data_IF_913317527362
#
_entry.id   IF_913317527362
#
_cell.length_a   1.000
_cell.length_b   1.000
_cell.length_c   1.000
_cell.angle_alpha   90.00
_cell.angle_beta   90.00
_cell.angle_gamma   90.00
#
_symmetry.space_group_name_H-M   'P 1'
#
loop_
_entity.id
_entity.type
_entity.pdbx_description
1 polymer ?
#
# COMPACT_ATOMS: atom_id res chain seq x y z
N UNK A 1 17.94 -6.38 11.54
CA UNK A 1 17.81 -5.01 11.99
C UNK A 1 17.24 -4.01 11.31
N UNK A 2 17.09 -3.43 10.05
CA UNK A 2 16.97 -2.56 9.29
C UNK A 2 15.24 -3.04 8.41
N UNK A 3 14.93 -4.41 8.27
CA UNK A 3 13.73 -4.50 7.72
C UNK A 3 12.47 -4.21 8.43
N UNK A 4 12.92 -4.25 9.87
CA UNK A 4 11.56 -4.47 10.95
C UNK A 4 11.16 -2.77 10.81
N UNK A 5 12.59 -1.92 10.77
CA UNK A 5 12.22 -0.52 10.48
C UNK A 5 11.03 0.18 9.46
N UNK A 6 11.77 -0.95 8.21
CA UNK A 6 11.40 -0.77 6.93
C UNK A 6 10.06 -0.89 6.81
N UNK A 7 9.38 -2.02 7.23
CA UNK A 7 8.08 -2.45 7.35
C UNK A 7 6.92 -1.48 8.36
N UNK A 8 7.78 -1.16 9.70
CA UNK A 8 7.05 -0.11 10.60
C UNK A 8 6.59 1.43 9.84
N UNK A 9 7.69 1.62 8.73
CA UNK A 9 7.83 2.74 8.19
C UNK A 9 6.30 2.75 6.89
N UNK A 10 6.41 1.44 6.31
CA UNK A 10 5.45 1.23 5.25
C UNK A 10 3.67 1.18 6.26
N UNK A 11 3.67 0.94 7.28
CA UNK A 11 2.91 0.90 7.95
C UNK A 11 2.00 2.38 8.75
N UNK A 12 3.10 2.83 8.76
CA UNK A 12 3.06 4.51 9.03
C UNK A 12 2.54 5.68 8.32
N UNK A 13 2.44 4.80 6.86
CA UNK A 13 1.44 5.71 5.43
C UNK A 13 0.28 4.62 5.04
N UNK A 14 0.02 3.60 5.74
CA UNK A 14 -1.12 2.42 5.36
C UNK A 14 -1.92 2.40 6.34
N UNK A 15 -3.35 2.35 5.86
CA UNK A 15 -4.67 2.57 7.23
C UNK A 15 -4.45 0.81 7.14
N UNK A 16 -4.58 0.98 9.34
CA UNK A 16 -4.30 -0.37 10.22
C UNK A 16 -5.83 -1.24 10.03
N UNK A 17 -6.42 -0.56 9.55
CA UNK A 17 -7.92 -2.12 9.74
C UNK A 17 -7.95 -3.12 8.75
N UNK A 18 -6.89 -3.59 8.90
CA UNK A 18 -6.57 -5.16 9.00
C UNK A 18 -7.95 -5.90 9.01
N UNK A 19 -8.81 -5.23 10.27
CA UNK A 19 -10.05 -6.72 10.99
C UNK A 19 -11.36 -6.67 9.50
N UNK A 20 -11.45 -4.76 9.04
CA UNK A 20 -12.10 -5.25 7.80
C UNK A 20 -11.35 -4.91 6.06
N UNK A 21 -10.57 -5.42 6.13
CA UNK A 21 -9.56 -4.71 5.15
C UNK A 21 -9.66 -6.75 4.43
N UNK A 22 -10.30 -6.78 3.05
CA UNK A 22 -10.67 -7.59 2.19
C UNK A 22 -9.57 -8.36 1.56
N UNK A 23 -8.01 -8.24 1.99
CA UNK A 23 -6.97 -9.01 1.60
C UNK A 23 -6.28 -9.50 3.22
N UNK A 24 -6.62 -9.14 4.23
CA UNK A 24 -6.81 -9.91 5.71
C UNK A 24 -6.60 -11.79 5.75
N UNK A 25 -5.38 -11.71 5.92
CA UNK A 25 -4.96 -13.44 6.06
C UNK A 25 -4.11 -13.99 4.89
N UNK A 26 -4.41 -13.41 3.86
CA UNK A 26 -3.38 -13.26 2.56
C UNK A 26 -2.85 -11.82 2.43
N UNK A 27 -2.34 -10.70 2.94
CA UNK A 27 -1.73 -9.96 2.75
C UNK A 27 -0.35 -10.04 3.32
N UNK A 28 1.15 -9.70 2.29
CA UNK A 28 1.84 -9.92 2.45
C UNK A 28 2.43 -9.06 3.25
N UNK A 29 2.05 -7.60 3.54
CA UNK A 29 2.57 -6.96 4.43
C UNK A 29 1.93 -7.39 6.22
N UNK A 30 0.93 -7.70 6.00
CA UNK A 30 0.37 -8.04 7.33
C UNK A 30 1.30 -9.57 8.11
N UNK A 31 1.73 -10.20 7.08
CA UNK A 31 2.54 -11.74 6.83
C UNK A 31 3.80 -11.13 7.69
N UNK A 32 4.88 -10.21 6.68
CA UNK A 32 5.78 -9.41 7.36
C UNK A 32 5.67 -9.00 8.29
N UNK A 33 4.95 -7.97 8.78
CA UNK A 33 4.77 -7.45 10.21
C UNK A 33 4.57 -8.22 11.31
N UNK A 34 3.55 -9.64 10.85
CA UNK A 34 3.29 -10.69 12.11
C UNK A 34 4.83 -11.56 12.21
N UNK A 35 5.66 -11.98 11.30
CA UNK A 35 7.07 -12.50 11.11
C UNK A 35 8.05 -11.95 11.78
N UNK A 36 7.80 -10.45 11.98
CA UNK A 36 8.62 -9.89 12.63
C UNK A 36 8.53 -9.25 14.13
N UNK A 37 7.14 -9.77 14.15
CA UNK A 37 6.91 -9.48 16.00
C UNK A 37 7.07 -7.78 16.27
N UNK A 38 5.74 -7.09 14.66
CA UNK A 38 5.66 -5.89 14.81
C UNK A 38 3.55 -5.97 15.56
N UNK A 39 3.88 -5.62 17.00
CA UNK A 39 2.53 -5.43 17.14
C UNK A 39 2.06 -3.90 17.75
N UNK A 40 2.98 -3.06 17.71
CA UNK A 40 3.36 -1.34 17.45
C UNK A 40 3.91 -0.96 17.00
N UNK A 41 3.76 0.18 16.02
CA UNK A 41 4.24 1.21 15.48
C UNK A 41 4.71 2.37 15.95
N UNK A 42 5.80 2.62 15.63
CA UNK A 42 6.52 4.09 16.80
C UNK A 42 6.12 4.85 16.05
N UNK A 43 5.95 4.94 14.64
CA UNK A 43 5.80 5.99 13.85
C UNK A 43 4.20 6.13 14.29
N UNK A 44 3.66 7.45 14.48
CA UNK A 44 2.32 8.27 14.13
C UNK A 44 1.64 8.06 12.25
N UNK A 45 0.54 7.15 11.97
CA UNK A 45 -0.13 7.87 10.61
C UNK A 45 0.20 9.09 10.40
N UNK A 46 0.75 9.05 9.46
CA UNK A 46 1.18 10.97 8.64
C UNK A 46 0.37 10.71 7.16
N UNK A 47 -0.53 9.63 6.86
CA UNK A 47 -1.27 9.59 5.72
C UNK A 47 -2.74 10.33 5.62
N UNK A 48 -2.88 11.37 4.97
CA UNK A 48 -4.79 11.53 5.13
C UNK A 48 -4.99 10.65 4.53
N UNK A 49 -6.73 10.36 4.74
CA UNK A 49 -7.60 9.45 3.75
C UNK A 49 -7.63 10.07 2.97
N UNK A 50 -7.30 9.51 1.81
CA UNK A 50 -7.86 9.66 0.60
C UNK A 50 -9.05 8.78 0.07
N UNK A 51 -10.01 9.54 -1.02
CA UNK A 51 -11.19 8.77 -1.60
C UNK A 51 -10.88 7.39 -2.85
N UNK A 52 -11.84 6.14 -2.36
CA UNK A 52 -11.18 5.62 -3.51
C UNK A 52 -11.48 6.15 -4.70
N UNK A 53 -10.69 5.46 -6.03
CA UNK A 53 -10.93 5.85 -7.03
C UNK A 53 -11.35 4.51 -8.21
N UNK A 54 -13.14 4.86 -8.35
CA UNK A 54 -13.62 4.28 -9.42
C UNK A 54 -13.55 4.73 -10.62
N UNK A 55 -12.69 5.57 -10.91
CA UNK A 55 -12.37 6.26 -12.39
C UNK A 55 -13.05 4.86 -13.71
N UNK A 56 -12.49 3.71 -13.17
CA UNK A 56 -12.07 2.72 -14.47
C UNK A 56 -13.37 1.71 -13.97
N UNK A 57 -14.14 0.61 -14.42
CA UNK A 57 -15.10 -0.09 -14.35
C UNK A 57 -14.57 -1.23 -13.96
N UNK A 58 -13.01 -1.44 -14.50
CA UNK A 58 -12.05 -3.01 -14.66
C UNK A 58 -11.17 -2.44 -12.95
N UNK A 59 -11.26 -1.40 -12.36
CA UNK A 59 -10.06 -1.74 -11.32
C UNK A 59 -10.78 -0.59 -10.35
N UNK A 60 -11.06 -0.89 -9.00
CA UNK A 60 -11.29 0.01 -7.65
C UNK A 60 -9.91 0.09 -7.07
N UNK A 61 -9.23 0.85 -6.87
CA UNK A 61 -8.39 1.31 -6.00
C UNK A 61 -8.46 2.33 -4.83
N UNK A 62 -7.71 1.42 -3.90
CA UNK A 62 -7.83 2.45 -2.59
C UNK A 62 -6.71 2.95 -2.35
N UNK A 63 -6.25 4.38 -2.16
CA UNK A 63 -4.75 4.65 -2.22
C UNK A 63 -4.56 4.28 -0.66
N UNK A 64 -5.35 4.44 0.17
CA UNK A 64 -4.91 4.53 1.66
C UNK A 64 -4.32 3.18 2.57
N UNK A 65 -4.38 2.20 1.08
CA UNK A 65 -3.98 0.44 1.43
C UNK A 65 -2.79 0.67 0.50
N UNK A 66 -2.48 1.31 -0.33
CA UNK A 66 -1.03 0.81 -1.48
C UNK A 66 0.23 2.29 -0.52
N UNK A 67 1.07 0.75 -0.55
CA UNK A 67 2.50 1.26 -0.28
C UNK A 67 3.57 1.79 -1.08
N UNK A 68 2.79 2.13 -2.12
CA UNK A 68 3.71 2.33 -3.92
C UNK A 68 4.64 1.78 -3.82
N UNK A 69 4.61 0.53 -4.43
CA UNK A 69 5.51 -0.31 -4.45
C UNK A 69 5.71 -0.69 -6.08
N UNK A 70 4.89 -0.09 -6.77
CA UNK A 70 4.92 -0.02 -8.18
C UNK A 70 4.52 -1.48 -9.10
N UNK A 71 4.29 -2.33 -8.23
CA UNK A 71 3.39 -3.80 -8.73
C UNK A 71 2.99 -3.58 -9.83
N UNK A 72 1.42 -2.89 -9.65
CA UNK A 72 0.58 -2.58 -10.09
C UNK A 72 0.84 -2.00 -11.59
N UNK A 73 2.07 -0.84 -11.47
CA UNK A 73 2.47 -0.18 -12.75
C UNK A 73 3.16 -1.17 -13.91
N UNK A 74 3.96 -2.00 -13.00
CA UNK A 74 4.88 -2.68 -13.69
C UNK A 74 4.29 -3.77 -14.37
N UNK A 75 2.99 -4.42 -13.77
CA UNK A 75 2.47 -5.58 -14.65
C UNK A 75 1.26 -4.75 -15.37
N UNK A 76 0.82 -3.53 -15.38
CA UNK A 76 0.45 -3.07 -16.30
C UNK A 76 0.92 -2.53 -17.79
N UNK A 77 2.41 -2.15 -17.84
CA UNK A 77 3.10 -1.95 -18.68
C UNK A 77 3.81 -3.04 -19.12
N UNK A 78 4.64 -4.19 -18.46
CA UNK A 78 5.49 -5.02 -18.58
C UNK A 78 4.76 -6.51 -19.41
N UNK A 79 3.36 -6.31 -18.45
CA UNK A 79 2.61 -7.57 -18.66
C UNK A 79 1.62 -7.54 -19.62
N UNK A 80 1.12 -6.39 -19.47
CA UNK A 80 0.07 -6.20 -20.31
C UNK A 80 0.40 -4.99 -21.85
N UNK A 81 0.95 -4.82 -21.81
CA UNK A 81 1.55 -3.37 -22.63
C UNK A 81 1.28 -2.26 -23.03
N UNK A 82 -0.22 -1.79 -21.77
CA UNK A 82 -0.88 -0.54 -22.08
C UNK A 82 -0.21 0.85 -21.61
N UNK A 83 -0.07 0.38 -20.06
CA UNK A 83 1.77 1.69 -19.77
C UNK A 83 0.05 2.56 -19.68
N UNK A 84 -1.52 1.91 -18.88
CA UNK A 84 -2.21 3.30 -18.23
C UNK A 84 -2.16 3.78 -16.97
N UNK A 85 -1.06 2.62 -16.00
CA UNK A 85 -1.42 3.02 -14.75
C UNK A 85 0.28 3.60 -14.60
N UNK A 86 0.44 4.85 -13.53
CA UNK A 86 1.38 5.46 -13.71
C UNK A 86 1.55 6.27 -12.04
N UNK A 87 3.08 6.55 -11.46
CA UNK A 87 2.61 7.22 -10.11
C UNK A 87 2.49 9.07 -10.86
N UNK A 88 1.86 9.71 -10.15
CA UNK A 88 1.75 10.91 -9.76
C UNK A 88 2.22 11.41 -8.63
N UNK A 89 2.50 12.96 -8.71
CA UNK A 89 2.83 13.22 -7.29
C UNK A 89 4.47 12.71 -7.12
N UNK A 90 4.92 13.69 -5.65
CA UNK A 90 6.05 13.45 -5.47
C UNK A 90 6.10 13.03 -3.89
N UNK A 91 6.80 12.17 -3.06
CA UNK A 91 6.89 12.09 -1.26
C UNK A 91 5.69 11.82 -1.04
N UNK A 92 5.39 11.90 -0.06
CA UNK A 92 3.87 11.84 0.33
C UNK A 92 2.54 11.68 -0.10
N UNK A 93 2.68 12.70 -1.24
CA UNK A 93 1.19 12.91 -2.10
C UNK A 93 1.43 12.03 -3.07
N UNK A 94 2.22 11.65 -3.60
CA UNK A 94 2.48 10.23 -4.38
C UNK A 94 1.02 9.34 -4.43
N UNK A 95 0.77 8.61 -5.48
CA UNK A 95 -0.26 8.21 -5.92
C UNK A 95 -0.01 7.45 -7.18
#
# INVERSE_FOLDING_TARGET
RYRKLIVELLLSAHCRDCTTCVKSGECVLQDLAHKMNITTVRFQNTREQRPLDTSSPALIRDPNKCILCGDCVRACSEIQGLGVLGFAHRGTDAM
#
